data_IF_808976678921
#
_entry.id   IF_808976678921
#
_cell.length_a   1.000
_cell.length_b   1.000
_cell.length_c   1.000
_cell.angle_alpha   90.00
_cell.angle_beta   90.00
_cell.angle_gamma   90.00
#
_symmetry.space_group_name_H-M   'P 1'
#
loop_
_entity.id
_entity.type
_entity.pdbx_description
1 polymer ?
#
# COMPACT_ATOMS: atom_id res chain seq x y z
N UNK A 1 5.34 6.40 -24.47
CA UNK A 1 4.79 7.69 -24.31
C UNK A 1 5.25 7.76 -22.38
N UNK A 2 5.96 8.26 -22.21
CA UNK A 2 6.40 8.51 -20.87
C UNK A 2 5.48 8.79 -19.65
N UNK A 3 5.36 8.24 -18.80
CA UNK A 3 3.98 9.04 -17.73
C UNK A 3 4.39 10.78 -17.86
N UNK A 4 3.01 11.08 -17.35
CA UNK A 4 3.23 12.47 -16.95
C UNK A 4 3.47 12.60 -15.78
N UNK A 5 4.63 13.73 -15.50
CA UNK A 5 5.58 13.65 -14.33
C UNK A 5 4.12 14.25 -13.29
N UNK A 6 4.37 14.11 -12.04
CA UNK A 6 3.55 13.56 -11.17
C UNK A 6 2.75 15.55 -10.79
N UNK A 7 1.57 15.58 -10.64
CA UNK A 7 1.28 17.14 -10.90
C UNK A 7 1.53 17.51 -8.94
N UNK A 8 2.69 18.89 -9.78
CA UNK A 8 2.83 19.62 -8.31
C UNK A 8 1.70 19.86 -7.72
N UNK A 9 2.01 20.08 -6.43
CA UNK A 9 1.23 20.00 -4.92
C UNK A 9 0.75 21.52 -5.24
N UNK A 10 -0.58 21.52 -5.16
CA UNK A 10 -1.63 23.08 -5.39
C UNK A 10 -0.84 23.43 -3.95
N UNK A 11 -1.26 24.87 -3.54
CA UNK A 11 -1.73 25.43 -2.25
C UNK A 11 -2.96 25.17 -2.29
N UNK A 12 -3.27 25.42 -0.80
CA UNK A 12 -5.03 24.90 -0.33
C UNK A 12 -6.02 26.53 -1.04
N UNK A 13 -5.65 27.18 -1.16
CA UNK A 13 -6.05 28.64 -1.52
C UNK A 13 -6.33 28.19 -2.94
N UNK A 14 -5.33 28.11 -3.59
CA UNK A 14 -6.18 27.00 -4.70
C UNK A 14 -6.69 26.45 -5.29
N UNK A 15 -7.39 25.24 -4.33
CA UNK A 15 -8.02 24.40 -4.16
C UNK A 15 -9.64 25.00 -4.11
N UNK A 16 -9.62 26.07 -3.42
CA UNK A 16 -11.69 26.81 -3.36
C UNK A 16 -11.45 27.78 -4.69
N UNK A 17 -10.50 28.15 -5.37
CA UNK A 17 -10.85 28.56 -6.42
C UNK A 17 -10.71 27.56 -7.35
N UNK A 18 -10.47 26.42 -7.63
CA UNK A 18 -11.26 25.56 -8.67
C UNK A 18 -12.27 24.52 -8.24
N UNK A 19 -12.46 24.40 -6.71
CA UNK A 19 -13.82 23.64 -6.91
C UNK A 19 -14.31 24.58 -5.18
N UNK A 20 -14.95 26.06 -5.35
CA UNK A 20 -15.43 26.71 -4.86
C UNK A 20 -17.22 25.89 -3.82
N UNK A 21 -17.51 25.42 -4.75
CA UNK A 21 -18.55 24.66 -3.84
C UNK A 21 -17.88 23.76 -2.52
N UNK A 22 -17.15 22.91 -2.39
CA UNK A 22 -16.39 22.81 -1.49
C UNK A 22 -15.68 23.35 -0.28
N UNK A 23 -16.38 23.49 0.97
CA UNK A 23 -16.04 23.56 2.35
C UNK A 23 -14.74 23.27 2.42
N UNK A 24 -13.55 23.76 2.30
CA UNK A 24 -12.43 23.01 2.23
C UNK A 24 -12.17 23.14 3.75
N UNK A 25 -12.27 24.07 4.41
CA UNK A 25 -11.57 23.98 6.03
C UNK A 25 -12.86 23.21 6.73
N UNK A 26 -13.95 23.04 6.32
CA UNK A 26 -14.49 21.86 7.09
C UNK A 26 -14.19 20.23 6.53
N UNK A 27 -13.81 20.17 5.49
CA UNK A 27 -13.08 19.16 4.98
C UNK A 27 -12.13 18.29 5.55
N UNK A 28 -10.33 19.66 5.68
CA UNK A 28 -9.96 19.31 6.41
C UNK A 28 -9.73 19.01 7.86
N UNK A 29 -10.60 20.05 8.60
CA UNK A 29 -11.44 19.88 10.01
C UNK A 29 -11.41 18.46 9.82
N UNK A 30 -12.51 17.85 9.17
CA UNK A 30 -13.25 16.58 9.37
C UNK A 30 -12.07 15.53 9.66
N UNK A 31 -11.21 15.13 8.88
CA UNK A 31 -10.61 14.55 8.20
C UNK A 31 -8.81 14.64 9.57
N UNK A 32 -9.52 15.55 10.56
CA UNK A 32 -8.06 15.75 11.26
C UNK A 32 -6.88 16.34 10.91
N UNK A 33 -6.61 17.10 9.88
CA UNK A 33 -5.26 17.69 9.19
C UNK A 33 -5.67 19.28 8.72
N UNK A 34 -4.51 19.80 8.79
CA UNK A 34 -4.19 21.26 7.57
C UNK A 34 -3.23 21.31 7.17
N UNK A 35 -3.18 20.88 5.66
CA UNK A 35 -2.14 20.49 4.61
C UNK A 35 -1.76 22.11 4.42
N UNK A 36 -0.53 22.77 4.23
CA UNK A 36 -0.55 23.98 3.34
C UNK A 36 -0.76 23.82 2.01
N UNK A 37 -0.49 22.07 1.06
CA UNK A 37 -0.44 21.65 0.16
C UNK A 37 -1.14 20.59 -0.16
N UNK A 38 -1.94 20.49 -1.53
CA UNK A 38 -2.55 19.19 -1.39
C UNK A 38 -1.67 18.80 -3.22
N UNK A 39 -1.39 17.49 -3.47
CA UNK A 39 -0.99 16.96 -4.61
C UNK A 39 -2.55 16.23 -5.19
N UNK A 40 -3.01 16.98 -6.16
CA UNK A 40 -4.22 16.80 -6.78
C UNK A 40 -3.94 17.16 -8.43
N UNK A 41 -4.62 16.72 -8.99
CA UNK A 41 -5.22 17.76 -10.33
C UNK A 41 -6.35 18.80 -10.91
N UNK A 42 -5.73 19.78 -11.59
CA UNK A 42 -6.85 21.05 -11.36
C UNK A 42 -7.84 20.48 -12.26
N UNK A 43 -7.74 19.22 -13.40
CA UNK A 43 -8.95 18.92 -14.40
C UNK A 43 -9.73 18.22 -13.28
N UNK A 44 -9.61 17.34 -12.38
CA UNK A 44 -10.15 16.84 -11.53
C UNK A 44 -10.86 17.52 -10.56
N UNK A 45 -10.56 18.50 -10.08
CA UNK A 45 -11.22 19.94 -8.68
C UNK A 45 -12.15 19.90 -10.08
N UNK A 46 -11.82 20.67 -10.89
CA UNK A 46 -12.88 21.15 -12.03
C UNK A 46 -14.35 20.76 -12.45
N UNK A 47 -13.97 19.29 -12.59
CA UNK A 47 -14.81 18.26 -13.02
C UNK A 47 -16.05 17.76 -11.98
N UNK A 48 -15.01 17.95 -10.37
CA UNK A 48 -15.71 17.86 -9.33
C UNK A 48 -16.41 18.56 -9.01
N UNK A 49 -16.66 20.27 -9.34
CA UNK A 49 -17.48 21.48 -9.19
C UNK A 49 -18.23 21.31 -10.20
N UNK A 50 -18.30 20.74 -11.81
CA UNK A 50 -19.04 21.07 -12.44
C UNK A 50 -20.10 19.72 -11.85
N UNK A 51 -19.91 18.71 -11.76
CA UNK A 51 -20.82 17.52 -11.20
C UNK A 51 -21.41 17.89 -9.97
N UNK A 52 -21.00 18.73 -9.24
CA UNK A 52 -21.18 18.83 -7.71
C UNK A 52 -22.48 20.16 -8.01
N UNK A 53 -22.12 21.00 -9.06
CA UNK A 53 -23.26 21.85 -9.29
C UNK A 53 -24.34 21.71 -10.47
N UNK A 54 -24.00 20.52 -10.98
CA UNK A 54 -24.67 20.10 -11.70
C UNK A 54 -25.89 19.16 -11.39
N UNK A 55 -25.48 18.57 -10.39
CA UNK A 55 -26.35 17.45 -9.67
C UNK A 55 -27.05 17.87 -8.41
N UNK A 56 -28.87 17.59 -8.62
CA UNK A 56 -29.33 18.39 -7.46
C UNK A 56 -29.11 17.28 -6.27
N UNK A 57 -29.45 17.88 -5.45
CA UNK A 57 -29.12 17.95 -3.39
C UNK A 57 -29.90 16.44 -3.52
N UNK A 58 -30.58 16.20 -4.00
CA UNK A 58 -31.43 14.53 -3.52
C UNK A 58 -31.15 13.50 -4.46
N UNK A 59 -30.36 13.37 -5.47
CA UNK A 59 -29.42 12.74 -6.04
C UNK A 59 -28.01 12.48 -5.81
N UNK A 60 -27.66 13.06 -5.13
CA UNK A 60 -25.98 13.48 -3.66
C UNK A 60 -26.91 12.44 -2.67
N UNK A 61 -27.64 13.06 -2.37
CA UNK A 61 -28.25 12.44 -0.85
C UNK A 61 -28.52 10.59 -1.12
N UNK A 62 -28.94 9.96 -2.59
CA UNK A 62 -29.14 8.81 -2.50
C UNK A 62 -27.95 8.54 -2.87
N UNK A 63 -26.76 9.00 -3.80
CA UNK A 63 -25.47 8.23 -3.89
C UNK A 63 -24.65 7.97 -2.82
N UNK A 64 -24.78 8.92 -1.61
CA UNK A 64 -24.21 9.11 -0.27
C UNK A 64 -24.62 7.54 0.72
N UNK A 65 -25.80 7.42 0.36
CA UNK A 65 -26.75 6.50 1.18
C UNK A 65 -26.31 4.96 0.72
N UNK A 66 -26.56 4.63 -0.89
CA UNK A 66 -26.21 4.04 -1.89
C UNK A 66 -24.55 3.50 -1.37
N UNK A 67 -23.74 4.82 -1.24
CA UNK A 67 -22.04 4.75 -1.68
C UNK A 67 -21.75 3.79 0.40
N UNK A 68 -22.79 4.31 1.12
CA UNK A 68 -22.56 4.07 2.75
C UNK A 68 -22.77 2.09 2.71
N UNK A 69 -24.62 2.08 1.98
CA UNK A 69 -24.78 0.55 1.98
C UNK A 69 -23.97 -0.43 1.16
N UNK A 70 -23.08 0.39 -0.37
CA UNK A 70 -21.79 -0.95 -0.59
C UNK A 70 -20.68 -0.98 0.24
N UNK A 71 -20.10 0.08 1.10
CA UNK A 71 -18.91 -0.33 1.61
C UNK A 71 -19.21 -1.35 3.04
N UNK A 72 -20.67 -1.33 3.03
CA UNK A 72 -19.85 -2.72 4.33
C UNK A 72 -20.82 -4.07 3.58
N UNK A 73 -19.64 -4.86 4.41
CA UNK A 73 -19.56 -6.85 3.87
C UNK A 73 -21.33 -7.16 3.75
N UNK A 74 -21.11 -7.63 2.53
CA UNK A 74 -22.32 -8.30 2.36
C UNK A 74 -23.41 -9.41 2.81
N UNK A 75 -22.86 -9.15 4.06
CA UNK A 75 -23.09 -10.83 4.74
C UNK A 75 -22.30 -12.43 4.77
N UNK A 76 -21.71 -12.12 3.66
CA UNK A 76 -20.88 -13.59 3.28
C UNK A 76 -19.69 -13.44 3.87
N UNK A 77 -19.23 -15.10 4.59
CA UNK A 77 -18.00 -15.00 4.78
C UNK A 77 -16.55 -14.61 4.35
N UNK A 78 -16.92 -14.27 2.63
CA UNK A 78 -15.68 -14.04 2.23
C UNK A 78 -15.84 -12.31 1.96
N UNK A 79 -16.93 -11.87 1.78
CA UNK A 79 -17.16 -10.58 2.30
C UNK A 79 -16.02 -10.04 3.58
N UNK A 80 -16.79 -10.63 4.52
CA UNK A 80 -16.58 -10.03 6.00
C UNK A 80 -14.61 -10.29 5.91
N UNK A 81 -14.40 -10.98 5.76
CA UNK A 81 -13.03 -11.35 5.63
C UNK A 81 -12.09 -10.22 5.03
N UNK A 82 -12.42 -10.18 3.67
CA UNK A 82 -11.76 -8.91 2.65
C UNK A 82 -12.02 -7.56 3.69
N UNK A 83 -13.31 -7.21 4.10
CA UNK A 83 -13.37 -6.29 5.19
C UNK A 83 -12.62 -6.13 5.85
N UNK A 84 -12.22 -6.74 6.95
CA UNK A 84 -11.20 -6.99 8.26
C UNK A 84 -9.64 -6.63 7.54
N UNK A 85 -9.70 -8.10 6.14
CA UNK A 85 -8.22 -7.62 5.32
C UNK A 85 -7.71 -5.92 5.55
N UNK A 86 -9.02 -5.47 4.71
CA UNK A 86 -9.08 -3.90 4.30
C UNK A 86 -8.67 -2.88 5.49
N UNK A 87 -9.57 -3.16 6.55
CA UNK A 87 -9.56 -2.10 7.83
C UNK A 87 -8.72 -3.09 8.73
N UNK A 88 -8.45 -3.95 8.83
CA UNK A 88 -7.38 -4.40 10.38
C UNK A 88 -6.49 -4.85 9.59
N UNK A 89 -5.83 -5.00 8.40
CA UNK A 89 -4.75 -5.43 7.83
C UNK A 89 -3.75 -6.27 8.94
N UNK A 90 -3.06 -5.47 9.84
CA UNK A 90 -1.93 -6.22 10.10
C UNK A 90 -2.19 -6.75 11.39
N UNK A 91 -3.26 -6.56 12.02
CA UNK A 91 -3.64 -7.21 13.13
C UNK A 91 -4.45 -9.27 12.25
N UNK A 92 -5.12 -8.61 11.28
CA UNK A 92 -5.28 -10.04 10.44
C UNK A 92 -3.56 -11.04 10.05
N UNK A 93 -3.09 -10.20 9.09
CA UNK A 93 -1.62 -10.46 8.84
C UNK A 93 -1.27 -11.56 10.25
N UNK A 94 -1.01 -10.92 11.14
CA UNK A 94 -0.45 -11.35 12.70
C UNK A 94 -1.18 -12.82 12.67
N UNK A 95 -2.56 -12.72 13.21
CA UNK A 95 -3.18 -14.06 13.11
C UNK A 95 -3.02 -14.74 12.23
N UNK A 96 -3.09 -14.73 11.00
CA UNK A 96 -2.81 -15.81 9.68
C UNK A 96 -1.34 -16.06 9.76
N UNK A 97 -0.27 -15.55 9.85
CA UNK A 97 1.15 -15.74 10.85
C UNK A 97 1.41 -16.81 11.56
N UNK A 98 0.60 -16.36 12.49
CA UNK A 98 0.65 -17.36 13.39
C UNK A 98 -0.05 -19.06 13.30
N UNK A 99 -1.25 -18.59 12.25
CA UNK A 99 -2.38 -19.76 12.16
C UNK A 99 -1.87 -20.74 10.94
N UNK A 100 -1.20 -19.94 10.06
CA UNK A 100 -0.02 -20.65 9.02
C UNK A 100 0.81 -21.45 9.26
N UNK A 101 1.25 -21.72 10.53
CA UNK A 101 2.56 -21.52 10.87
C UNK A 101 3.86 -21.81 10.07
N UNK A 102 3.58 -20.00 9.95
CA UNK A 102 5.12 -19.49 8.85
C UNK A 102 6.18 -19.72 10.06
N UNK A 103 7.14 -20.58 9.87
CA UNK A 103 8.32 -20.39 10.84
C UNK A 103 9.42 -19.47 10.56
N UNK A 104 9.61 -18.49 11.37
CA UNK A 104 11.03 -18.26 11.35
C UNK A 104 11.91 -18.23 10.35
N UNK A 105 12.17 -20.03 10.68
CA UNK A 105 13.46 -20.70 9.48
C UNK A 105 12.48 -20.15 8.05
N UNK A 106 11.54 -20.50 7.46
CA UNK A 106 10.86 -19.93 6.17
C UNK A 106 10.86 -18.47 5.78
N UNK A 107 10.59 -17.97 6.74
CA UNK A 107 11.01 -16.53 6.41
C UNK A 107 12.49 -16.40 6.05
N UNK A 108 13.28 -16.13 6.83
CA UNK A 108 14.46 -16.33 7.02
C UNK A 108 15.02 -16.97 5.76
N UNK A 109 14.74 -18.02 5.13
CA UNK A 109 14.94 -18.50 3.89
C UNK A 109 14.53 -17.72 2.48
N UNK A 110 13.31 -17.00 2.47
CA UNK A 110 12.82 -15.97 1.76
C UNK A 110 13.62 -14.81 1.65
N UNK A 111 14.33 -14.77 2.34
CA UNK A 111 15.03 -12.98 3.08
C UNK A 111 16.31 -13.53 2.23
N UNK A 112 16.54 -14.40 2.39
CA UNK A 112 17.76 -14.83 2.06
C UNK A 112 18.16 -15.16 0.55
N UNK A 113 16.68 -15.63 -0.36
CA UNK A 113 16.82 -15.75 -1.71
C UNK A 113 16.24 -14.47 -2.03
N UNK A 114 15.74 -13.07 -1.65
CA UNK A 114 16.34 -11.94 -1.88
C UNK A 114 17.22 -11.51 -1.73
N UNK A 115 18.16 -11.69 -0.83
CA UNK A 115 19.71 -11.18 -0.59
C UNK A 115 20.20 -11.62 -2.26
N UNK A 116 20.29 -12.62 -2.46
CA UNK A 116 20.86 -13.32 -3.15
C UNK A 116 20.21 -12.98 -4.89
N UNK A 117 19.04 -12.68 -5.01
CA UNK A 117 18.56 -12.03 -6.13
C UNK A 117 18.88 -10.18 -6.31
N UNK A 118 18.83 -9.78 -5.17
CA UNK A 118 19.52 -8.39 -5.72
C UNK A 118 21.03 -8.68 -5.54
N UNK A 119 22.01 -9.41 -4.95
CA UNK A 119 22.89 -9.23 -5.38
C UNK A 119 23.51 -9.17 -6.61
N UNK A 120 22.80 -10.38 -7.78
CA UNK A 120 22.62 -11.14 -8.81
C UNK A 120 22.25 -9.76 -9.65
N UNK A 121 21.08 -8.97 -8.84
CA UNK A 121 20.79 -8.17 -9.70
C UNK A 121 21.32 -6.54 -10.03
N UNK A 122 22.68 -6.38 -8.94
CA UNK A 122 23.60 -5.01 -8.45
C UNK A 122 24.78 -5.53 -9.64
N UNK A 123 24.93 -6.93 -9.74
CA UNK A 123 26.24 -7.50 -10.93
C UNK A 123 25.86 -7.02 -11.95
N UNK A 124 24.84 -7.73 -12.21
CA UNK A 124 24.03 -7.60 -13.77
C UNK A 124 23.60 -5.88 -13.93
N UNK A 125 23.21 -5.01 -13.14
CA UNK A 125 23.37 -3.32 -13.67
C UNK A 125 24.21 -2.92 -13.67
N UNK A 126 25.67 -3.51 -13.39
CA UNK A 126 27.28 -3.21 -13.55
C UNK A 126 27.72 -3.20 -14.55
N UNK A 127 27.07 -4.61 -15.17
CA UNK A 127 27.57 -5.47 -16.31
C UNK A 127 27.04 -4.79 -17.43
N UNK A 128 25.95 -4.01 -17.53
CA UNK A 128 25.06 -3.40 -18.95
C UNK A 128 26.05 -2.08 -19.74
N UNK A 129 26.30 -3.00 -20.82
CA UNK A 129 26.74 -1.96 -21.70
C UNK A 129 26.31 -0.54 -22.04
N UNK A 130 24.86 -0.57 -22.09
CA UNK A 130 24.31 0.44 -22.73
C UNK A 130 23.55 1.29 -21.72
N UNK A 131 23.92 1.05 -20.54
CA UNK A 131 23.97 2.12 -19.49
C UNK A 131 25.08 3.18 -19.24
N UNK A 132 24.55 4.01 -19.42
CA UNK A 132 25.87 5.67 -19.25
C UNK A 132 26.22 5.28 -18.31
N UNK A 133 27.34 6.42 -17.39
CA UNK A 133 27.89 6.22 -15.80
C UNK A 133 27.08 6.86 -15.18
N UNK A 134 26.66 7.56 -15.64
CA UNK A 134 25.63 8.60 -14.96
C UNK A 134 24.42 8.00 -14.25
N UNK A 135 23.76 7.01 -15.35
CA UNK A 135 22.36 6.10 -15.07
C UNK A 135 22.63 5.24 -14.10
N UNK A 136 23.81 4.92 -14.19
CA UNK A 136 24.40 3.40 -13.87
C UNK A 136 24.56 3.47 -12.26
N UNK A 137 25.22 4.75 -12.02
CA UNK A 137 25.47 4.70 -10.64
C UNK A 137 24.27 5.45 -9.80
N UNK A 138 23.23 5.88 -10.53
CA UNK A 138 21.83 6.21 -10.14
C UNK A 138 20.99 4.56 -9.78
N UNK A 139 21.08 4.46 -10.94
CA UNK A 139 20.32 2.75 -10.66
C UNK A 139 21.06 2.04 -10.03
N UNK A 140 22.44 1.62 -9.56
CA UNK A 140 23.09 0.96 -8.16
C UNK A 140 22.82 1.71 -7.12
N UNK A 141 22.81 2.99 -6.31
CA UNK A 141 22.86 3.70 -5.57
C UNK A 141 21.03 3.20 -4.89
N UNK A 142 20.23 3.52 -6.02
CA UNK A 142 18.60 3.24 -5.66
C UNK A 142 18.71 1.76 -5.17
N UNK A 143 19.30 0.48 -6.05
CA UNK A 143 18.82 -0.67 -6.31
C UNK A 143 19.69 -0.94 -4.24
N UNK A 144 21.05 -0.18 -3.94
CA UNK A 144 21.62 -0.68 -3.01
C UNK A 144 20.95 -0.01 -1.43
N UNK A 145 19.75 0.94 -1.90
CA UNK A 145 18.83 1.15 -1.06
C UNK A 145 17.41 0.67 -1.00
N UNK A 146 17.44 -0.26 -1.59
CA UNK A 146 16.13 -1.24 -1.65
C UNK A 146 15.89 -2.10 -0.07
N UNK A 147 15.30 -1.92 0.45
CA UNK A 147 14.46 -2.48 1.56
C UNK A 147 13.67 -3.43 1.15
N UNK A 148 13.57 -4.52 2.33
CA UNK A 148 12.81 -5.72 1.44
C UNK A 148 12.61 -6.28 3.01
N UNK A 149 11.06 -6.49 3.07
CA UNK A 149 10.38 -6.98 4.02
C UNK A 149 9.83 -8.35 3.54
N UNK A 150 9.72 -9.56 4.61
CA UNK A 150 9.76 -10.79 4.47
C UNK A 150 8.51 -10.88 5.62
N UNK A 151 6.97 -10.68 4.85
CA UNK A 151 5.90 -11.45 5.69
C UNK A 151 5.82 -10.63 7.30
N UNK A 152 6.65 -9.29 7.68
CA UNK A 152 6.71 -8.86 8.50
C UNK A 152 5.84 -8.45 9.01
N UNK A 153 5.26 -8.62 10.42
CA UNK A 153 3.92 -7.95 11.45
C UNK A 153 4.64 -7.15 12.25
N UNK A 154 3.94 -6.25 12.65
CA UNK A 154 3.78 -5.75 14.02
C UNK A 154 3.86 -6.21 15.37
N UNK A 155 4.38 -6.08 16.05
CA UNK A 155 4.51 -6.43 17.20
C UNK A 155 3.28 -6.40 17.89
N UNK A 156 3.24 -7.42 18.53
CA UNK A 156 1.66 -7.73 19.80
C UNK A 156 1.34 -6.48 20.86
N UNK A 157 2.49 -5.85 20.95
CA UNK A 157 2.23 -4.38 21.84
C UNK A 157 1.74 -3.54 20.80
N UNK A 158 2.35 -2.78 19.63
CA UNK A 158 2.39 -2.32 18.78
C UNK A 158 0.74 -2.11 18.00
N UNK A 159 -0.15 -3.39 17.79
CA UNK A 159 -1.06 -3.81 17.49
C UNK A 159 -2.66 -3.40 19.00
N UNK A 160 -1.33 -4.00 19.84
CA UNK A 160 -2.45 -2.97 20.67
C UNK A 160 -2.80 -2.10 21.18
N UNK A 161 -1.79 -1.18 21.11
CA UNK A 161 -1.69 0.44 21.21
C UNK A 161 -2.69 0.60 20.16
N UNK A 162 -1.91 0.07 18.45
CA UNK A 162 -3.02 0.54 17.38
C UNK A 162 -4.46 0.87 17.52
N UNK A 163 -4.63 -0.57 18.03
CA UNK A 163 -6.82 -0.76 18.18
C UNK A 163 -7.11 -0.59 19.48
N UNK A 164 -6.33 0.04 20.43
CA UNK A 164 -6.90 0.33 21.56
C UNK A 164 -8.18 1.04 21.80
N UNK A 165 -8.30 2.24 21.22
CA UNK A 165 -9.73 3.10 20.85
C UNK A 165 -10.65 2.25 20.05
N UNK A 166 -10.69 1.55 19.37
CA UNK A 166 -11.28 0.81 18.17
C UNK A 166 -12.37 0.31 19.20
N UNK A 167 -14.06 0.91 19.28
CA UNK A 167 -15.02 -0.11 19.69
C UNK A 167 -15.69 -1.16 18.81
N UNK A 168 -16.06 -2.09 19.31
CA UNK A 168 -15.74 -3.33 19.19
C UNK A 168 -17.68 -3.64 19.73
N UNK A 169 -18.69 -3.68 19.13
CA UNK A 169 -20.03 -4.46 19.79
C UNK A 169 -20.49 -5.68 19.01
N UNK A 170 -21.52 -5.87 18.76
CA UNK A 170 -22.54 -7.38 18.30
C UNK A 170 -23.18 -6.95 17.09
N UNK A 171 -23.00 -5.84 16.75
CA UNK A 171 -23.25 -5.22 15.60
C UNK A 171 -22.40 -5.02 14.67
N UNK A 172 -22.56 -6.24 13.35
CA UNK A 172 -21.32 -6.32 12.12
C UNK A 172 -21.31 -4.95 11.55
N UNK A 173 -22.22 -4.37 11.39
CA UNK A 173 -22.13 -3.30 10.76
C UNK A 173 -21.80 -1.68 11.27
N UNK A 174 -21.96 -1.82 12.46
CA UNK A 174 -21.00 -0.98 13.33
C UNK A 174 -20.01 -1.31 13.63
N UNK A 175 -19.12 -2.18 14.01
CA UNK A 175 -17.66 -2.84 13.81
C UNK A 175 -17.37 -2.48 12.20
N UNK A 176 -17.57 -2.63 11.77
CA UNK A 176 -17.77 -2.99 9.75
C UNK A 176 -17.17 -0.39 9.59
N UNK A 177 -18.04 -0.36 10.12
CA UNK A 177 -17.64 1.25 10.22
C UNK A 177 -16.82 1.64 11.39
N UNK A 178 -16.98 1.08 12.07
CA UNK A 178 -15.82 1.74 12.94
C UNK A 178 -14.24 1.58 12.58
N UNK A 179 -14.15 -0.14 12.00
CA UNK A 179 -12.96 -0.61 11.79
C UNK A 179 -12.16 0.57 10.41
N UNK A 180 -12.92 0.55 9.54
CA UNK A 180 -12.86 1.80 8.57
C UNK A 180 -12.66 2.79 8.99
N UNK A 181 -13.52 3.67 9.90
CA UNK A 181 -13.13 4.71 10.35
C UNK A 181 -12.05 4.58 10.97
N UNK A 182 -11.43 3.82 11.58
CA UNK A 182 -10.04 3.89 12.79
C UNK A 182 -9.38 3.73 11.22
N UNK A 183 -9.04 3.01 10.56
CA UNK A 183 -8.18 2.99 9.57
C UNK A 183 -7.46 4.43 8.84
N UNK A 184 -9.07 4.81 8.27
CA UNK A 184 -8.83 6.54 7.47
C UNK A 184 -8.24 7.04 8.52
N UNK A 185 -8.80 7.15 9.92
CA UNK A 185 -7.83 8.35 10.90
C UNK A 185 -6.54 7.68 11.04
N UNK A 186 -6.03 6.68 10.86
CA UNK A 186 -4.49 5.70 11.22
C UNK A 186 -3.86 5.98 10.36
N UNK A 187 -4.55 6.12 8.62
CA UNK A 187 -3.75 6.32 7.65
C UNK A 187 -3.76 8.18 7.50
N UNK A 188 -4.22 9.03 7.99
CA UNK A 188 -4.15 10.20 7.79
C UNK A 188 -3.90 11.04 8.69
N UNK A 189 -3.73 10.10 10.47
CA UNK A 189 -2.43 10.68 11.07
C UNK A 189 -0.68 10.80 10.79
N UNK A 190 -0.62 9.05 10.02
CA UNK A 190 0.84 9.05 9.04
C UNK A 190 0.95 9.75 8.22
N UNK A 191 0.07 11.01 7.24
CA UNK A 191 0.35 11.47 6.46
C UNK A 191 1.77 12.85 7.31
N UNK A 192 2.94 12.73 5.99
CA UNK A 192 4.24 13.40 6.44
C UNK A 192 4.88 12.59 7.71
N UNK A 193 4.49 11.65 8.48
CA UNK A 193 5.51 10.73 9.27
C UNK A 193 6.00 9.57 8.20
N UNK A 194 6.91 9.19 8.76
CA UNK A 194 7.41 8.25 7.74
C UNK A 194 6.92 7.11 6.93
N UNK A 195 7.34 6.58 6.18
CA UNK A 195 5.99 6.11 5.27
C UNK A 195 6.53 4.51 5.84
N UNK A 196 7.09 3.67 6.77
CA UNK A 196 7.03 2.66 7.02
C UNK A 196 5.76 2.23 7.89
N UNK A 197 4.81 3.14 9.07
CA UNK A 197 3.33 2.96 9.74
C UNK A 197 2.39 3.04 8.52
N UNK A 198 2.84 3.84 7.27
CA UNK A 198 1.07 3.79 6.59
C UNK A 198 1.26 2.09 5.28
N UNK A 199 2.03 1.35 6.31
CA UNK A 199 1.96 -0.09 5.17
C UNK A 199 0.08 -0.35 5.71
N UNK A 200 -0.82 -0.12 4.81
CA UNK A 200 -1.91 -0.63 3.85
C UNK A 200 -1.56 -2.22 3.18
N UNK A 201 -0.62 -2.22 3.03
CA UNK A 201 -0.06 -3.95 1.83
C UNK A 201 -0.51 -4.95 2.50
N UNK A 202 -1.45 -5.64 1.53
CA UNK A 202 -2.10 -7.19 1.23
C UNK A 202 -1.04 -8.35 1.90
N UNK A 203 -0.86 -7.62 2.96
CA UNK A 203 0.67 -8.66 4.16
C UNK A 203 0.12 -10.45 3.97
N UNK A 204 -0.99 -10.92 3.94
CA UNK A 204 -1.82 -11.89 3.73
C UNK A 204 -1.71 -12.60 2.01
N UNK A 205 -1.53 -11.53 1.07
CA UNK A 205 -1.63 -11.56 -0.45
C UNK A 205 -0.34 -13.08 -0.78
N UNK A 206 -1.12 -13.48 -1.95
CA UNK A 206 -0.01 -14.82 -2.65
C UNK A 206 0.85 -13.63 -3.69
N UNK A 207 1.25 -12.59 -3.01
CA UNK A 207 1.82 -11.24 -4.37
C UNK A 207 2.98 -10.71 -3.45
N UNK A 208 4.29 -10.36 -4.19
CA UNK A 208 5.17 -9.33 -3.70
C UNK A 208 5.04 -7.74 -4.43
N UNK A 209 5.16 -7.15 -3.80
CA UNK A 209 4.93 -6.00 -3.53
C UNK A 209 5.77 -5.01 -4.10
N UNK A 210 6.70 -4.25 -5.39
CA UNK A 210 7.71 -2.64 -4.67
C UNK A 210 6.77 -1.41 -4.66
N UNK A 211 6.97 -1.17 -3.73
CA UNK A 211 6.83 0.15 -3.58
C UNK A 211 7.51 1.43 -3.93
N UNK A 212 7.17 2.46 -4.87
CA UNK A 212 8.05 3.22 -5.27
C UNK A 212 8.62 3.99 -4.63
N UNK A 213 7.23 4.87 -4.06
CA UNK A 213 7.80 5.81 -3.12
C UNK A 213 8.75 5.54 -1.62
N UNK A 214 8.58 4.55 -1.53
CA UNK A 214 9.37 4.46 -0.01
C UNK A 214 10.98 2.85 -0.83
N UNK A 215 10.92 3.10 -1.98
CA UNK A 215 11.84 2.06 -2.25
C UNK A 215 11.97 1.14 -1.63
N UNK A 216 10.78 -0.22 -1.48
CA UNK A 216 10.55 -0.97 -0.58
C UNK A 216 9.98 -2.31 -1.59
N UNK A 217 10.64 -3.28 -1.18
CA UNK A 217 9.48 -4.89 -1.59
C UNK A 217 9.13 -5.44 0.00
N UNK A 218 7.90 -5.69 -0.51
CA UNK A 218 6.91 -6.59 0.22
C UNK A 218 6.89 -7.68 -0.13
N UNK A 219 7.11 -8.96 0.54
CA UNK A 219 6.90 -9.88 0.14
C UNK A 219 5.83 -10.47 1.21
N UNK A 220 4.25 -10.68 0.80
CA UNK A 220 3.31 -11.20 1.20
C UNK A 220 3.74 -12.53 1.72
N UNK A 221 2.90 -13.04 3.05
CA UNK A 221 2.60 -14.42 3.57
C UNK A 221 2.17 -15.64 2.72
N UNK A 222 1.54 -14.70 1.81
CA UNK A 222 0.68 -16.39 1.62
C UNK A 222 1.82 -16.89 0.05
N UNK A 223 3.12 -15.91 -0.25
CA UNK A 223 4.05 -16.23 -1.05
C UNK A 223 4.85 -17.79 -0.20
N UNK A 224 4.72 -17.12 0.86
CA UNK A 224 6.19 -18.37 1.58
C UNK A 224 5.57 -19.81 2.20
N UNK A 225 4.61 -20.36 1.28
CA UNK A 225 3.76 -21.79 0.99
C UNK A 225 3.99 -22.42 0.20
N UNK A 226 3.80 -23.97 -0.12
CA UNK A 226 4.00 -24.24 -1.42
C UNK A 226 2.42 -24.27 -2.17
N UNK A 227 2.22 -23.94 -3.78
CA UNK A 227 3.24 -24.60 -4.46
C UNK A 227 4.09 -23.30 -4.62
N UNK A 228 4.76 -22.15 -4.31
CA UNK A 228 5.57 -21.06 -4.43
C UNK A 228 6.43 -21.27 -3.50
N UNK A 229 6.51 -21.20 -2.44
CA UNK A 229 7.85 -21.49 -1.71
C UNK A 229 7.39 -23.00 -0.85
N UNK A 230 8.40 -24.29 -1.41
CA UNK A 230 8.51 -25.08 -0.60
C UNK A 230 10.20 -25.15 -0.33
N UNK A 231 10.00 -25.56 1.17
CA UNK A 231 11.41 -24.87 1.24
C UNK A 231 12.01 -26.44 1.48
N UNK A 232 11.88 -27.09 1.36
CA UNK A 232 12.43 -28.85 0.94
C UNK A 232 12.46 -29.08 -0.70
N UNK A 233 11.80 -28.46 -1.25
CA UNK A 233 11.93 -28.53 -2.99
C UNK A 233 13.79 -28.41 -3.10
N UNK A 234 14.14 -28.92 -4.43
CA UNK A 234 15.55 -28.34 -4.93
C UNK A 234 15.46 -26.94 -5.49
N UNK A 235 16.69 -26.57 -4.76
CA UNK A 235 16.80 -24.82 -5.25
C UNK A 235 16.18 -24.21 -6.73
N UNK A 236 16.47 -25.50 -7.54
CA UNK A 236 15.90 -24.51 -8.77
C UNK A 236 14.24 -24.46 -8.77
N UNK A 237 13.69 -25.31 -8.17
CA UNK A 237 11.97 -25.03 -7.83
C UNK A 237 11.87 -23.61 -7.28
N UNK A 238 12.48 -23.56 -5.92
CA UNK A 238 12.37 -22.28 -5.27
C UNK A 238 12.32 -20.89 -6.02
N UNK A 239 13.55 -20.74 -6.86
CA UNK A 239 14.02 -19.81 -7.97
C UNK A 239 12.99 -19.51 -8.58
N UNK A 240 12.80 -20.76 -9.54
CA UNK A 240 11.79 -20.50 -10.28
C UNK A 240 10.22 -20.21 -9.81
N UNK A 241 10.00 -20.59 -8.89
CA UNK A 241 8.82 -19.89 -7.58
C UNK A 241 9.15 -18.63 -7.28
N UNK A 242 8.86 -18.77 -6.06
CA UNK A 242 9.49 -17.60 -5.53
C UNK A 242 10.55 -16.96 -5.98
N UNK A 243 11.32 -17.45 -6.56
CA UNK A 243 12.49 -15.94 -7.14
C UNK A 243 12.46 -15.23 -8.42
N UNK A 244 11.79 -15.96 -9.10
CA UNK A 244 11.17 -15.27 -10.76
C UNK A 244 9.90 -14.42 -10.09
N UNK A 245 9.29 -14.35 -8.87
CA UNK A 245 8.66 -13.17 -8.42
C UNK A 245 9.36 -12.23 -7.93
N UNK A 246 10.28 -12.28 -6.94
CA UNK A 246 11.07 -11.44 -6.54
C UNK A 246 11.81 -10.39 -7.37
N UNK A 247 12.39 -11.39 -8.41
CA UNK A 247 13.42 -10.64 -9.64
C UNK A 247 12.49 -9.52 -10.33
N UNK A 248 11.00 -10.14 -10.64
CA UNK A 248 10.10 -9.73 -11.26
C UNK A 248 9.92 -7.96 -10.69
N UNK A 249 9.87 -7.84 -9.24
CA UNK A 249 9.13 -7.28 -8.65
C UNK A 249 10.23 -5.90 -8.43
N UNK A 250 11.35 -6.46 -7.81
CA UNK A 250 13.11 -5.91 -7.82
C UNK A 250 13.34 -5.01 -9.14
N UNK A 251 12.89 -5.96 -10.42
CA UNK A 251 13.44 -4.90 -11.45
C UNK A 251 12.24 -3.75 -11.91
N UNK A 252 11.24 -4.01 -11.39
CA UNK A 252 10.28 -2.24 -11.17
C UNK A 252 10.82 -1.40 -10.70
N UNK A 253 11.81 -1.55 -9.83
CA UNK A 253 12.18 -0.09 -8.80
C UNK A 253 13.31 0.51 -10.07
N UNK A 254 13.55 0.07 -11.42
CA UNK A 254 14.14 0.89 -12.63
C UNK A 254 13.42 0.73 -13.82
N UNK A 255 12.09 0.21 -13.26
CA UNK A 255 10.98 0.65 -14.64
C UNK A 255 10.85 1.96 -15.23
N UNK A 256 10.48 2.38 -16.25
CA UNK A 256 10.16 3.71 -17.26
C UNK A 256 8.76 4.70 -15.83
N UNK A 257 8.55 3.56 -15.21
CA UNK A 257 7.03 4.66 -14.53
C UNK A 257 7.96 4.50 -12.84
N UNK A 258 8.43 3.78 -12.17
CA UNK A 258 9.13 3.49 -10.91
C UNK A 258 10.22 3.91 -10.94
N UNK A 259 11.04 4.15 -11.78
CA UNK A 259 12.60 4.74 -11.90
C UNK A 259 12.53 5.88 -11.35
N UNK A 260 11.04 6.86 -11.85
CA UNK A 260 11.03 8.73 -11.73
C UNK A 260 11.17 8.87 -10.08
N UNK A 261 10.80 8.06 -8.95
CA UNK A 261 10.34 8.32 -7.60
C UNK A 261 11.46 7.98 -6.97
N UNK A 262 12.98 8.72 -7.13
CA UNK A 262 13.87 8.49 -6.67
C UNK A 262 15.17 9.27 -6.91
#
# INVERSE_FOLDING_TARGET
RAPAPPAAPLPVDELARLAPSVDWDAYFAALGTQPTHVRTSATLLRSIELTWTATPESVWRAYAAWAAVRALPDGSRRACVRHMQASLGPLVHRYYVAEASLSSATAAHAARMADDIRATYFRRLYELPWLDAETRRTALAKASALTIHVASSASAQDLAQQYADLPVSQDSAQNAWHAGAHSMRHALAELGVSPYHARTGPWTAVQATYLPAHNELDIGAGLLRPPILDTAAPMYLRFGGLGSLLARDMSQALDGTCGQHY
#
